data_IF_963919521294
#
_entry.id   IF_963919521294
#
_cell.length_a   1.000
_cell.length_b   1.000
_cell.length_c   1.000
_cell.angle_alpha   90.00
_cell.angle_beta   90.00
_cell.angle_gamma   90.00
#
_symmetry.space_group_name_H-M   'P 1'
#
loop_
_entity.id
_entity.type
_entity.pdbx_description
1 polymer ?
#
# COMPACT_ATOMS: atom_id res chain seq x y z
N UNK A 1 5.82 -19.38 -1.68
CA UNK A 1 7.12 -18.59 -1.79
C UNK A 1 7.25 -17.19 -0.99
N UNK A 2 6.34 -16.06 -1.70
CA UNK A 2 6.09 -14.79 -0.75
C UNK A 2 5.95 -14.95 0.77
N UNK A 3 5.51 -15.79 0.94
CA UNK A 3 4.82 -16.17 2.42
C UNK A 3 5.64 -16.95 3.12
N UNK A 4 6.54 -17.63 2.51
CA UNK A 4 7.71 -18.35 3.21
C UNK A 4 8.93 -17.12 3.42
N UNK A 5 9.21 -16.36 2.31
CA UNK A 5 10.43 -15.37 2.64
C UNK A 5 9.49 -14.33 3.74
N UNK A 6 8.47 -13.71 3.40
CA UNK A 6 7.95 -12.89 5.06
C UNK A 6 7.87 -13.81 6.27
N UNK A 7 8.03 -15.06 6.15
CA UNK A 7 7.95 -15.73 6.99
C UNK A 7 9.14 -15.52 8.25
N UNK A 8 10.63 -16.22 7.37
CA UNK A 8 11.83 -15.88 7.68
C UNK A 8 11.80 -14.53 8.14
N UNK A 9 11.41 -13.60 7.38
CA UNK A 9 11.99 -11.94 7.84
C UNK A 9 11.05 -12.04 8.93
N UNK A 10 9.88 -12.51 9.67
CA UNK A 10 9.22 -12.41 10.78
C UNK A 10 9.90 -12.69 12.00
N UNK A 11 10.60 -13.70 11.65
CA UNK A 11 11.30 -14.63 12.55
C UNK A 11 12.49 -13.64 13.40
N UNK A 12 12.92 -12.77 12.42
CA UNK A 12 14.31 -11.70 12.96
C UNK A 12 13.56 -10.31 13.58
N UNK A 13 12.31 -10.27 12.74
CA UNK A 13 11.63 -9.00 12.97
C UNK A 13 10.19 -8.49 13.25
N UNK A 14 10.14 -9.20 14.31
CA UNK A 14 8.43 -9.61 14.38
C UNK A 14 7.33 -8.64 14.60
N UNK A 15 7.82 -7.28 14.30
CA UNK A 15 7.07 -5.96 14.02
C UNK A 15 6.61 -5.83 13.26
N UNK A 16 7.41 -6.40 12.26
CA UNK A 16 6.96 -6.12 10.85
C UNK A 16 5.49 -6.58 9.77
N UNK A 17 4.93 -6.16 9.15
CA UNK A 17 3.95 -6.40 8.55
C UNK A 17 4.16 -6.01 7.31
N UNK A 18 4.04 -7.47 6.43
CA UNK A 18 4.33 -7.15 4.97
C UNK A 18 3.26 -7.65 4.33
N UNK A 19 2.27 -6.58 3.36
CA UNK A 19 1.66 -7.02 2.56
C UNK A 19 1.56 -7.45 0.88
N UNK A 20 1.10 -8.10 0.14
CA UNK A 20 0.98 -7.94 -1.09
C UNK A 20 -0.17 -7.53 -1.84
N UNK A 21 -0.29 -6.37 -2.32
CA UNK A 21 -1.19 -5.44 -3.09
C UNK A 21 -1.59 -5.69 -4.11
N UNK A 22 -1.86 -4.69 -5.71
CA UNK A 22 -2.26 -4.11 -6.73
C UNK A 22 -3.36 -5.43 -6.57
N UNK A 23 -2.92 -5.90 -7.89
CA UNK A 23 -3.88 -7.10 -8.50
C UNK A 23 -4.24 -8.37 -7.67
N UNK A 24 -3.17 -8.59 -7.05
CA UNK A 24 -3.23 -10.02 -6.17
C UNK A 24 -4.11 -9.47 -4.93
N UNK A 25 -4.10 -8.39 -4.39
CA UNK A 25 -4.84 -8.31 -3.20
C UNK A 25 -6.29 -7.81 -3.44
N UNK A 26 -6.96 -7.26 -5.26
CA UNK A 26 -7.87 -7.24 -5.86
C UNK A 26 -8.45 -8.51 -6.24
N UNK A 27 -8.49 -9.78 -5.62
CA UNK A 27 -8.29 -11.37 -6.12
C UNK A 27 -8.49 -11.44 -7.63
N UNK A 28 -7.64 -11.17 -8.55
CA UNK A 28 -7.69 -11.32 -9.49
C UNK A 28 -7.33 -12.46 -10.28
N UNK A 29 -7.66 -13.20 -11.06
CA UNK A 29 -7.32 -14.72 -11.65
C UNK A 29 -5.25 -14.10 -12.39
N UNK A 30 -5.38 -13.30 -12.67
CA UNK A 30 -3.82 -12.50 -13.23
C UNK A 30 -3.20 -11.71 -12.62
N UNK A 31 -2.02 -11.61 -12.67
CA UNK A 31 -1.10 -10.75 -11.56
C UNK A 31 0.31 -10.38 -12.62
N UNK A 32 0.56 -9.06 -13.35
CA UNK A 32 1.45 -8.82 -13.78
C UNK A 32 2.29 -8.74 -13.19
N UNK A 33 2.32 -8.00 -11.78
CA UNK A 33 3.32 -7.33 -10.71
C UNK A 33 2.95 -7.52 -9.67
N UNK A 34 4.23 -7.60 -8.88
CA UNK A 34 4.39 -7.96 -7.37
C UNK A 34 4.48 -7.00 -6.68
N UNK A 35 3.08 -5.78 -6.11
CA UNK A 35 3.45 -5.03 -5.33
C UNK A 35 3.16 -5.31 -3.93
N UNK A 36 4.43 -5.25 -3.12
CA UNK A 36 4.44 -5.33 -1.62
C UNK A 36 4.90 -4.24 -0.65
N UNK A 37 3.86 -4.04 -0.33
CA UNK A 37 4.41 -3.27 0.93
C UNK A 37 4.55 -3.52 2.46
N UNK A 38 5.73 -2.73 2.95
CA UNK A 38 6.20 -2.94 4.25
C UNK A 38 6.09 -2.01 5.35
N UNK A 39 5.51 -2.60 6.09
CA UNK A 39 5.40 -1.21 7.60
C UNK A 39 5.77 -2.22 9.03
N UNK A 40 6.04 -1.58 9.81
CA UNK A 40 6.05 -1.87 10.93
C UNK A 40 7.35 -0.60 12.04
N UNK A 41 7.44 -1.19 13.43
CA UNK A 41 7.93 -0.16 14.39
C UNK A 41 9.98 -0.34 13.64
N UNK A 42 10.64 0.65 13.84
CA UNK A 42 11.64 1.13 13.68
C UNK A 42 12.45 1.12 12.37
N UNK A 43 13.58 0.89 11.83
CA UNK A 43 13.79 1.74 10.21
C UNK A 43 13.26 0.85 9.29
N UNK A 44 11.73 0.69 8.76
CA UNK A 44 11.11 -0.20 7.69
C UNK A 44 12.49 -0.01 6.15
N UNK A 45 12.98 1.21 6.14
CA UNK A 45 14.36 1.23 4.80
C UNK A 45 15.01 0.36 5.08
N UNK A 46 15.66 0.05 6.55
CA UNK A 46 16.58 -1.17 6.53
C UNK A 46 16.16 -2.56 6.45
N UNK A 47 14.59 -2.61 6.30
CA UNK A 47 13.88 -3.90 6.39
C UNK A 47 13.93 -4.34 4.88
N UNK A 48 13.59 -3.27 4.09
CA UNK A 48 13.20 -3.11 2.91
C UNK A 48 14.86 -3.48 2.07
N UNK A 49 15.69 -2.89 2.71
CA UNK A 49 17.13 -3.32 2.26
C UNK A 49 17.61 -5.20 2.52
N UNK A 50 17.26 -5.48 3.70
CA UNK A 50 17.68 -6.89 4.49
C UNK A 50 16.76 -7.87 3.22
N UNK A 51 14.99 -7.38 3.35
CA UNK A 51 14.52 -8.07 2.33
C UNK A 51 14.67 -8.05 0.74
N UNK A 52 15.12 -7.45 0.47
CA UNK A 52 15.43 -7.00 -1.42
C UNK A 52 16.96 -8.04 -1.24
N UNK A 53 17.61 -8.26 0.09
CA UNK A 53 19.03 -8.89 -0.34
C UNK A 53 18.88 -10.81 -0.27
N UNK A 54 18.02 -10.46 0.58
CA UNK A 54 17.09 -11.97 0.91
C UNK A 54 16.23 -12.62 -0.67
N UNK A 55 15.96 -11.58 -1.24
CA UNK A 55 15.33 -12.15 -2.77
C UNK A 55 16.27 -11.80 -3.96
N UNK A 56 17.44 -11.65 -3.21
CA UNK A 56 19.00 -11.55 -4.29
C UNK A 56 19.37 -13.33 -4.21
N UNK A 57 20.02 -13.21 -2.37
CA UNK A 57 20.46 -14.35 -1.92
C UNK A 57 19.61 -15.82 -2.48
N UNK A 58 18.48 -15.64 -2.70
CA UNK A 58 17.15 -16.74 -2.98
C UNK A 58 17.16 -16.83 -4.64
N UNK A 59 17.81 -16.03 -5.09
CA UNK A 59 18.23 -15.83 -6.97
C UNK A 59 16.40 -15.86 -7.70
N UNK A 60 15.77 -15.31 -6.51
CA UNK A 60 14.41 -14.16 -7.25
C UNK A 60 14.64 -13.25 -7.52
N UNK A 61 15.03 -12.24 -6.64
CA UNK A 61 15.08 -11.19 -8.21
C UNK A 61 16.32 -11.39 -9.04
N UNK A 62 15.92 -11.12 -10.15
CA UNK A 62 16.53 -11.07 -11.57
C UNK A 62 17.56 -9.85 -11.47
N UNK A 63 16.63 -8.73 -11.40
CA UNK A 63 17.46 -7.41 -12.34
C UNK A 63 16.95 -6.40 -11.52
N UNK A 64 17.65 -5.25 -10.97
CA UNK A 64 17.32 -4.37 -10.13
C UNK A 64 16.91 -3.05 -11.44
N UNK A 65 15.90 -2.45 -10.96
CA UNK A 65 15.63 -1.37 -12.29
C UNK A 65 15.49 0.07 -11.81
N UNK A 66 15.34 -0.11 -10.30
CA UNK A 66 15.50 1.35 -9.70
C UNK A 66 15.56 0.77 -8.23
N UNK A 67 15.95 1.86 -7.19
CA UNK A 67 16.47 1.75 -5.95
C UNK A 67 16.09 2.83 -5.52
N UNK A 68 15.17 3.73 -5.04
CA UNK A 68 14.67 4.60 -4.34
C UNK A 68 14.81 4.80 -2.57
N UNK A 69 14.62 6.29 -2.35
CA UNK A 69 14.81 6.10 -1.08
C UNK A 69 13.47 5.26 -0.25
N UNK A 70 12.46 5.10 -0.87
CA UNK A 70 10.85 4.84 -0.52
C UNK A 70 10.74 3.53 -1.44
N UNK A 71 11.01 3.62 -2.98
CA UNK A 71 10.62 2.19 -3.59
C UNK A 71 11.87 1.91 -4.03
N UNK A 72 11.65 0.72 -4.20
CA UNK A 72 12.29 -0.24 -5.14
C UNK A 72 11.59 -0.86 -5.81
N UNK A 73 12.25 -1.43 -7.30
CA UNK A 73 11.75 -1.64 -8.43
C UNK A 73 12.30 -2.65 -8.97
N UNK A 74 12.10 -3.81 -9.26
CA UNK A 74 12.93 -4.73 -9.98
C UNK A 74 12.33 -5.91 -11.15
N UNK A 75 13.14 -6.88 -11.36
CA UNK A 75 12.41 -8.04 -12.35
C UNK A 75 12.26 -9.34 -11.43
N UNK A 76 11.68 -9.82 -11.15
CA UNK A 76 11.72 -11.20 -10.16
C UNK A 76 11.10 -12.31 -10.88
N UNK A 77 12.12 -13.07 -10.95
CA UNK A 77 11.11 -14.85 -11.73
C UNK A 77 11.44 -15.62 -10.33
N UNK A 78 10.29 -16.85 -10.64
CA UNK A 78 10.49 -17.95 -9.46
C UNK A 78 11.15 -18.98 -9.59
N UNK A 79 12.02 -19.08 -8.58
CA UNK A 79 12.82 -21.01 -9.67
C UNK A 79 11.96 -21.85 -10.23
N UNK A 80 12.72 -22.31 -10.85
CA UNK A 80 11.69 -23.55 -12.11
C UNK A 80 10.44 -22.61 -12.89
N UNK A 81 10.23 -21.49 -12.69
CA UNK A 81 9.26 -20.78 -13.42
C UNK A 81 10.06 -19.93 -14.43
N UNK A 82 9.63 -19.95 -15.90
CA UNK A 82 10.40 -19.24 -17.06
C UNK A 82 9.80 -17.62 -16.61
N UNK A 83 8.51 -17.51 -16.31
CA UNK A 83 8.08 -16.08 -16.22
C UNK A 83 8.85 -15.30 -15.67
N UNK A 84 8.68 -14.02 -15.93
CA UNK A 84 9.63 -12.92 -15.35
C UNK A 84 8.12 -12.00 -15.14
N UNK A 85 8.64 -11.38 -13.84
CA UNK A 85 7.31 -10.20 -13.01
C UNK A 85 8.16 -9.36 -12.53
N UNK A 86 7.40 -8.05 -12.89
CA UNK A 86 7.84 -6.82 -12.25
C UNK A 86 7.86 -7.07 -10.61
N UNK A 87 8.18 -6.28 -9.96
CA UNK A 87 8.22 -6.51 -8.78
C UNK A 87 8.56 -5.01 -7.34
N UNK A 88 7.25 -4.29 -7.25
CA UNK A 88 7.20 -2.95 -6.52
C UNK A 88 7.41 -3.24 -4.90
N UNK A 89 8.46 -2.58 -4.48
CA UNK A 89 8.35 -3.03 -3.31
C UNK A 89 8.89 -1.56 -2.14
N UNK A 90 7.37 -1.04 -1.93
CA UNK A 90 7.67 0.08 -1.26
C UNK A 90 7.64 -0.27 0.66
N UNK A 91 8.60 0.85 1.11
CA UNK A 91 8.18 0.70 2.58
C UNK A 91 7.61 1.89 3.00
N UNK A 92 6.99 1.93 4.35
CA UNK A 92 5.66 2.88 4.89
C UNK A 92 5.66 3.34 6.57
N UNK A 93 6.07 4.28 6.87
CA UNK A 93 5.49 4.57 8.42
C UNK A 93 4.22 3.96 8.84
N UNK A 94 4.11 3.23 10.23
CA UNK A 94 2.70 2.82 10.87
C UNK A 94 1.46 3.72 10.38
N UNK A 95 2.10 4.99 10.59
CA UNK A 95 -0.02 5.81 10.39
C UNK A 95 0.22 6.31 8.59
N UNK A 96 1.15 5.86 8.22
CA UNK A 96 0.87 6.35 6.40
C UNK A 96 0.40 4.73 5.67
N UNK A 97 0.96 3.63 6.46
CA UNK A 97 0.48 2.16 6.33
C UNK A 97 -1.14 2.13 6.03
N UNK A 98 -1.70 2.65 6.23
CA UNK A 98 -3.66 2.67 5.52
C UNK A 98 -3.71 3.20 3.97
N UNK A 99 -2.80 4.69 4.35
CA UNK A 99 -2.78 5.53 3.13
C UNK A 99 -2.05 4.75 1.95
N UNK A 100 -1.04 3.83 1.96
CA UNK A 100 -0.12 2.98 1.30
C UNK A 100 -0.77 2.12 0.72
N UNK A 101 -1.54 1.80 1.83
CA UNK A 101 -2.42 0.03 1.13
C UNK A 101 -3.67 0.61 0.36
N UNK A 102 -4.34 1.98 0.54
CA UNK A 102 -5.40 1.85 -0.41
C UNK A 102 -5.05 2.17 -1.66
N UNK A 103 -3.62 2.72 -1.85
CA UNK A 103 -3.23 2.85 -3.19
C UNK A 103 -2.29 2.30 -3.81
N UNK A 104 -1.82 1.49 -2.95
CA UNK A 104 -1.16 0.34 -3.74
C UNK A 104 -2.00 -1.25 -4.18
N UNK A 105 -3.13 -0.99 -3.51
CA UNK A 105 -4.21 -2.01 -3.68
C UNK A 105 -5.02 -1.26 -5.25
N UNK A 106 -5.11 -0.71 -5.58
CA UNK A 106 -5.83 0.64 -6.51
C UNK A 106 -6.60 -0.13 -6.84
N UNK A 107 -7.50 -0.27 -8.40
CA UNK A 107 -7.10 -0.12 -9.27
C UNK A 107 -6.76 1.59 -9.60
N UNK A 108 -5.89 2.18 -10.61
CA UNK A 108 -5.50 3.09 -10.79
C UNK A 108 -6.32 4.14 -10.70
N UNK A 109 -7.80 3.82 -11.27
CA UNK A 109 -9.34 4.15 -11.94
C UNK A 109 -9.57 4.21 -10.23
N UNK A 110 -9.70 3.45 -9.66
CA UNK A 110 -10.63 3.69 -8.04
C UNK A 110 -9.68 4.60 -7.30
N UNK A 111 -8.46 5.09 -7.41
CA UNK A 111 -7.20 5.66 -6.92
C UNK A 111 -8.16 7.31 -6.72
N UNK A 112 -7.97 7.24 -8.26
CA UNK A 112 -8.55 8.42 -8.84
C UNK A 112 -10.11 8.93 -8.56
N UNK A 113 -11.10 8.26 -8.41
CA UNK A 113 -12.03 8.76 -7.83
C UNK A 113 -12.48 8.77 -6.78
N UNK A 114 -11.26 8.14 -5.84
CA UNK A 114 -11.54 8.25 -4.20
C UNK A 114 -10.55 9.70 -3.75
N UNK A 115 -9.96 10.16 -4.81
CA UNK A 115 -9.00 11.23 -5.29
C UNK A 115 -10.20 12.30 -4.94
N UNK A 116 -10.91 11.87 -6.14
CA UNK A 116 -11.71 13.19 -6.01
C UNK A 116 -12.96 13.67 -5.31
N UNK A 117 -13.36 12.23 -4.49
CA UNK A 117 -14.47 12.79 -3.25
C UNK A 117 -13.63 13.31 -2.40
N UNK A 118 -12.47 12.88 -2.43
CA UNK A 118 -11.47 13.80 -1.15
C UNK A 118 -11.15 15.12 -1.51
N UNK A 119 -11.34 15.60 -2.51
CA UNK A 119 -11.24 16.57 -2.99
C UNK A 119 -12.51 17.96 -3.09
N UNK A 120 -13.48 17.06 -3.25
CA UNK A 120 -15.06 17.52 -3.33
C UNK A 120 -15.22 17.75 -1.48
N UNK A 121 -14.96 17.11 -0.55
CA UNK A 121 -15.08 17.08 0.91
C UNK A 121 -14.10 18.14 1.41
N UNK A 122 -13.32 18.62 0.43
CA UNK A 122 -12.33 19.84 0.64
C UNK A 122 -11.09 19.09 1.47
N UNK A 123 -10.73 17.89 1.33
CA UNK A 123 -9.50 17.35 1.15
C UNK A 123 -8.45 16.91 0.38
N UNK A 124 -7.12 16.78 0.58
CA UNK A 124 -5.99 15.76 -0.49
C UNK A 124 -6.09 14.19 0.14
N UNK A 125 -5.85 13.69 -0.92
CA UNK A 125 -6.24 12.13 -0.31
C UNK A 125 -4.54 11.73 -1.07
N UNK A 126 -3.91 11.23 -0.55
CA UNK A 126 -2.30 10.42 -1.67
C UNK A 126 -1.84 9.31 -0.88
N UNK A 127 -0.45 8.91 -1.18
CA UNK A 127 -0.22 7.18 -0.37
C UNK A 127 0.38 7.52 1.21
N UNK A 128 0.52 8.77 1.62
CA UNK A 128 0.82 9.01 3.23
C UNK A 128 -0.04 9.38 3.96
N UNK A 129 -1.12 10.41 3.40
CA UNK A 129 -2.20 11.06 4.59
C UNK A 129 -3.23 11.77 3.75
N UNK A 130 -4.17 11.88 4.64
CA UNK A 130 -5.23 13.32 4.11
C UNK A 130 -4.98 14.20 4.81
N UNK A 131 -4.73 15.10 4.14
CA UNK A 131 -4.13 17.04 4.09
C UNK A 131 -5.75 17.61 3.50
N UNK A 132 -5.81 18.66 4.11
CA UNK A 132 -6.43 19.93 3.63
C UNK A 132 -6.27 20.46 2.42
N UNK A 133 -7.61 20.66 1.80
CA UNK A 133 -7.16 21.00 0.35
C UNK A 133 -6.52 22.48 -0.03
N UNK A 134 -7.35 23.03 1.29
CA UNK A 134 -7.25 24.96 1.21
C UNK A 134 -5.27 25.08 1.82
N UNK A 135 -5.14 24.51 2.22
CA UNK A 135 -3.91 24.72 3.44
C UNK A 135 -2.57 23.90 3.39
N UNK A 136 -3.04 22.92 2.49
CA UNK A 136 -2.11 21.63 2.28
C UNK A 136 -1.30 20.99 3.87
N UNK A 137 -1.73 21.56 4.75
CA UNK A 137 -1.74 20.71 6.10
C UNK A 137 -2.52 19.41 6.36
N UNK A 138 -1.83 18.72 7.22
CA UNK A 138 -2.52 17.44 7.03
C UNK A 138 -3.39 17.67 8.22
N UNK A 139 -4.06 16.62 7.87
CA UNK A 139 -5.56 16.41 8.86
C UNK A 139 -5.23 15.86 10.31
N UNK A 140 -5.11 16.91 11.15
CA UNK A 140 -4.79 16.72 12.74
C UNK A 140 -5.53 15.34 13.44
N UNK A 141 -5.28 15.58 14.33
CA UNK A 141 -5.85 14.45 14.97
C UNK A 141 -6.76 14.70 15.82
N UNK A 142 -7.12 15.76 15.92
CA UNK A 142 -8.55 16.42 16.82
C UNK A 142 -10.00 15.74 15.75
N UNK A 143 -9.87 16.14 14.23
CA UNK A 143 -10.80 15.74 13.47
C UNK A 143 -10.53 14.42 12.93
N UNK A 144 -9.53 13.31 13.36
CA UNK A 144 -9.54 12.50 13.28
C UNK A 144 -10.54 11.65 14.59
N UNK A 145 -9.99 12.01 15.75
CA UNK A 145 -10.94 11.95 16.93
C UNK A 145 -12.20 12.24 16.99
N UNK A 146 -12.74 13.61 16.29
CA UNK A 146 -14.13 13.72 16.12
C UNK A 146 -14.75 12.97 15.20
N UNK A 147 -14.42 12.79 14.06
CA UNK A 147 -15.11 11.83 12.71
C UNK A 147 -15.09 10.42 13.14
N UNK A 148 -14.12 9.83 14.11
CA UNK A 148 -13.72 8.34 14.11
C UNK A 148 -13.79 7.91 15.73
N UNK A 149 -13.82 8.89 16.13
CA UNK A 149 -13.21 8.27 17.68
C UNK A 149 -12.13 7.68 18.19
N UNK A 150 -10.75 8.06 17.34
CA UNK A 150 -9.10 7.63 17.18
C UNK A 150 -8.42 8.54 16.57
N UNK A 151 -7.33 8.97 17.15
CA UNK A 151 -6.62 9.88 16.78
C UNK A 151 -5.83 9.71 15.31
N UNK A 152 -6.41 8.57 14.62
CA UNK A 152 -5.37 8.31 13.24
C UNK A 152 -6.07 7.47 12.43
N UNK A 153 -5.87 7.38 10.90
CA UNK A 153 -6.33 6.16 10.68
C UNK A 153 -5.45 5.26 11.34
N UNK A 154 -6.21 3.79 11.65
CA UNK A 154 -5.31 2.53 12.05
C UNK A 154 -5.47 1.67 10.51
N UNK A 155 -6.58 1.59 10.16
CA UNK A 155 -7.01 1.23 8.53
C UNK A 155 -7.32 1.50 8.04
N UNK A 156 -7.45 0.64 6.26
CA UNK A 156 -7.94 1.09 5.40
C UNK A 156 -9.05 1.61 5.31
N UNK A 157 -10.25 0.97 5.93
CA UNK A 157 -11.79 1.21 6.17
C UNK A 157 -11.63 2.66 6.91
N UNK A 158 -10.65 3.02 7.96
CA UNK A 158 -11.34 4.52 8.15
C UNK A 158 -11.07 5.55 7.30
N UNK A 159 -9.93 5.79 6.12
CA UNK A 159 -10.43 6.73 5.20
C UNK A 159 -11.71 6.96 4.41
N UNK A 160 -12.66 5.78 4.24
CA UNK A 160 -13.49 5.64 3.85
C UNK A 160 -14.70 6.18 4.88
N UNK A 161 -14.37 5.68 6.35
CA UNK A 161 -15.70 5.96 7.18
C UNK A 161 -15.04 8.11 7.27
N UNK A 162 -13.68 8.41 7.53
CA UNK A 162 -13.69 9.81 7.35
C UNK A 162 -13.64 10.89 6.26
N UNK A 163 -13.86 10.04 4.88
CA UNK A 163 -14.81 10.60 4.10
C UNK A 163 -16.20 10.41 3.99
N UNK A 164 -17.03 9.91 4.70
CA UNK A 164 -18.02 9.15 5.22
C UNK A 164 -19.19 8.87 3.39
N UNK A 165 -18.44 7.38 3.11
CA UNK A 165 -18.87 6.95 1.98
C UNK A 165 -18.56 4.97 2.47
N UNK A 166 -18.87 4.72 1.68
CA UNK A 166 -19.25 2.75 2.10
C UNK A 166 -18.17 2.55 1.77
N UNK A 167 -17.34 1.45 2.29
CA UNK A 167 -15.71 0.40 2.53
C UNK A 167 -16.23 -0.35 0.95
N UNK A 168 -15.21 -0.50 0.25
CA UNK A 168 -15.26 -0.87 -1.16
C UNK A 168 -14.24 -1.74 -0.74
N UNK A 169 -15.06 -3.28 -0.50
CA UNK A 169 -13.59 -4.53 -0.74
C UNK A 169 -12.87 -4.46 -2.16
N UNK A 170 -11.96 -5.16 -1.66
CA UNK A 170 -10.57 -4.99 -2.84
C UNK A 170 -10.81 -5.89 -4.05
N UNK A 171 -11.68 -6.70 -3.93
CA UNK A 171 -11.74 -7.53 -5.21
C UNK A 171 -13.11 -6.89 -5.63
N UNK A 172 -13.94 -5.80 -5.22
CA UNK A 172 -14.86 -5.05 -5.71
C UNK A 172 -14.43 -3.49 -6.50
N UNK A 173 -13.39 -3.25 -6.10
CA UNK A 173 -12.82 -1.98 -6.78
C UNK A 173 -12.52 -1.66 -8.11
N UNK A 174 -13.45 -2.12 -8.85
CA UNK A 174 -13.70 -1.09 -10.38
C UNK A 174 -13.93 -0.23 -10.34
N UNK A 175 -13.99 0.01 -11.72
CA UNK A 175 -13.95 1.79 -12.41
C UNK A 175 -15.08 2.32 -12.09
N UNK A 176 -16.05 1.56 -11.86
CA UNK A 176 -17.52 1.72 -12.14
C UNK A 176 -18.34 2.00 -10.20
N UNK A 177 -17.74 1.47 -9.60
CA UNK A 177 -18.47 1.39 -7.84
C UNK A 177 -18.40 2.86 -7.24
N UNK A 178 -17.70 3.63 -7.39
CA UNK A 178 -18.08 5.00 -6.70
C UNK A 178 -18.50 6.12 -7.46
N UNK A 179 -19.28 5.84 -8.40
CA UNK A 179 -20.23 6.72 -9.03
C UNK A 179 -21.52 7.35 -7.92
N UNK A 180 -21.88 6.90 -7.29
CA UNK A 180 -22.80 7.55 -6.54
C UNK A 180 -22.31 8.13 -5.82
N UNK A 181 -21.07 8.41 -5.08
CA UNK A 181 -20.36 9.91 -4.27
C UNK A 181 -19.91 10.58 -5.45
N UNK A 182 -19.80 10.76 -6.77
CA UNK A 182 -19.61 11.24 -7.81
C UNK A 182 -20.79 12.36 -8.55
#
# INVERSE_FOLDING_TARGET
MFHTIVHEMKQTEPSIHFSINGSYRRERCESGDIDVLITGEGDTSLIRKKFIQLLQDKGILIEVLANGKKKFMGISKLPHHSTHRHIDIIDTALLEYPFAQLYFTGSGGFNAKMRNIALKKGFSLNEYRLSYRTTKKPVEEEDFMKKLGQFSCKKEKDIFRFLDIDYVEPKDRKDIILSKYM
#
